data_IF_577047911106
#
_entry.id   IF_577047911106
#
_cell.length_a   1.000
_cell.length_b   1.000
_cell.length_c   1.000
_cell.angle_alpha   90.00
_cell.angle_beta   90.00
_cell.angle_gamma   90.00
#
_symmetry.space_group_name_H-M   'P 1'
#
loop_
_entity.id
_entity.type
_entity.pdbx_description
1 polymer ?
#
# COMPACT_ATOMS: atom_id res chain seq x y z
N UNK A 1 44.24 -11.35 8.41
CA UNK A 1 43.21 -10.29 8.58
C UNK A 1 42.12 -10.21 7.55
N UNK A 2 41.09 -11.35 8.24
CA UNK A 2 40.19 -11.19 7.31
C UNK A 2 38.98 -10.16 6.59
N UNK A 3 38.98 -9.70 5.40
CA UNK A 3 38.60 -8.47 5.12
C UNK A 3 36.94 -8.46 5.55
N UNK A 4 36.27 -7.36 6.25
CA UNK A 4 35.38 -7.33 6.54
C UNK A 4 34.21 -6.80 6.09
N UNK A 5 34.47 -7.24 4.77
CA UNK A 5 33.63 -6.28 3.32
C UNK A 5 32.71 -7.13 2.47
N UNK A 6 31.72 -7.57 3.37
CA UNK A 6 30.10 -7.36 2.89
C UNK A 6 29.33 -7.55 4.24
N UNK A 7 28.98 -6.95 4.71
CA UNK A 7 28.18 -6.85 5.66
C UNK A 7 26.85 -6.02 4.28
N UNK A 8 25.67 -7.20 4.00
CA UNK A 8 24.88 -6.98 2.97
C UNK A 8 24.08 -5.88 3.08
N UNK A 9 24.09 -5.12 1.91
CA UNK A 9 23.19 -3.66 1.52
C UNK A 9 22.01 -3.73 2.48
N UNK A 10 21.75 -2.77 3.22
CA UNK A 10 20.08 -3.00 3.73
C UNK A 10 19.04 -1.94 2.72
N UNK A 11 18.17 -2.55 2.24
CA UNK A 11 17.32 -2.30 1.16
C UNK A 11 15.78 -1.18 2.12
N UNK A 12 15.87 -0.53 1.53
CA UNK A 12 14.76 0.24 2.09
C UNK A 12 13.22 0.58 0.96
N UNK A 13 12.15 0.19 1.80
CA UNK A 13 10.82 0.21 0.67
C UNK A 13 9.79 1.06 1.18
N UNK A 14 9.74 1.73 0.44
CA UNK A 14 8.00 2.42 0.88
C UNK A 14 6.36 1.74 0.14
N UNK A 15 5.96 1.51 1.32
CA UNK A 15 4.86 1.07 1.08
C UNK A 15 4.13 1.92 1.18
N UNK A 16 2.57 2.81 0.57
CA UNK A 16 2.09 3.31 0.59
C UNK A 16 0.40 3.38 -0.08
N UNK A 17 -0.57 3.82 0.03
CA UNK A 17 -1.82 3.30 -0.16
C UNK A 17 -2.40 4.27 -0.32
N UNK A 18 -3.90 4.78 -0.67
CA UNK A 18 -5.13 4.97 -0.48
C UNK A 18 -4.88 6.76 -0.29
N UNK A 19 -4.55 6.74 -1.81
CA UNK A 19 -4.39 8.44 -2.20
C UNK A 19 -5.84 9.16 -2.89
N UNK A 20 -6.56 8.12 -3.02
CA UNK A 20 -8.37 8.31 -3.57
C UNK A 20 -7.98 9.57 -4.27
N UNK A 21 -7.51 9.58 -5.02
CA UNK A 21 -7.44 11.21 -6.06
C UNK A 21 -8.95 11.05 -6.68
N UNK A 22 -9.55 12.04 -6.39
CA UNK A 22 -10.83 12.92 -6.76
C UNK A 22 -11.37 14.49 -7.24
N UNK A 23 -11.84 14.20 -8.10
CA UNK A 23 -12.06 15.86 -8.63
C UNK A 23 -13.07 16.60 -7.41
N UNK A 24 -13.54 15.78 -6.30
CA UNK A 24 -14.74 16.59 -5.34
C UNK A 24 -13.65 17.08 -4.48
N UNK A 25 -14.22 18.52 -4.44
CA UNK A 25 -12.94 19.10 -3.93
C UNK A 25 -12.82 19.34 -2.24
N UNK A 26 -14.05 18.94 -1.33
CA UNK A 26 -14.23 18.90 0.23
C UNK A 26 -14.52 17.77 0.60
N UNK A 27 -14.39 16.98 0.49
CA UNK A 27 -14.81 15.38 0.49
C UNK A 27 -13.67 14.83 2.07
N UNK A 28 -12.64 15.80 2.06
CA UNK A 28 -11.10 15.32 3.37
C UNK A 28 -11.20 16.82 3.52
N UNK A 29 -11.56 17.75 3.95
CA UNK A 29 -11.30 19.13 4.12
C UNK A 29 -10.23 20.00 3.22
N UNK A 30 -9.40 19.17 2.74
CA UNK A 30 -8.37 19.54 1.71
C UNK A 30 -8.86 19.62 0.35
N UNK A 31 -8.35 20.25 -0.54
CA UNK A 31 -8.37 19.85 -1.77
C UNK A 31 -7.86 18.31 -2.74
N UNK A 32 -7.89 17.77 -3.07
CA UNK A 32 -7.37 16.32 -2.93
C UNK A 32 -6.23 16.52 -4.22
N UNK A 33 -5.95 17.63 -5.17
CA UNK A 33 -4.94 18.30 -5.37
C UNK A 33 -3.64 18.31 -4.55
N UNK A 34 -3.99 19.03 -3.54
CA UNK A 34 -3.12 19.76 -2.46
C UNK A 34 -2.35 18.69 -1.60
N UNK A 35 -3.61 17.68 -1.55
CA UNK A 35 -3.26 16.32 -0.42
C UNK A 35 -2.42 15.75 -1.48
N UNK A 36 -2.86 14.78 -2.90
CA UNK A 36 -1.76 14.10 -3.25
C UNK A 36 -0.40 14.58 -3.98
N UNK A 37 -0.47 15.96 -4.06
CA UNK A 37 1.25 16.36 -3.93
C UNK A 37 1.66 16.58 -3.00
N UNK A 38 1.57 16.40 -2.00
CA UNK A 38 2.09 16.31 -0.17
C UNK A 38 2.73 15.13 -0.58
N UNK A 39 1.52 14.24 -0.62
CA UNK A 39 2.25 12.39 -1.21
C UNK A 39 3.42 12.75 -2.25
N UNK A 40 3.28 13.35 -3.11
CA UNK A 40 4.93 13.09 -4.21
C UNK A 40 5.84 13.73 -2.99
N UNK A 41 5.53 15.02 -2.65
CA UNK A 41 6.95 16.09 -2.20
C UNK A 41 7.39 15.15 -0.69
N UNK A 42 6.89 14.59 -0.23
CA UNK A 42 6.91 13.85 0.73
C UNK A 42 8.16 12.38 0.35
N UNK A 43 7.35 11.60 -0.51
CA UNK A 43 8.18 10.49 -1.01
C UNK A 43 9.50 11.24 -1.26
N UNK A 44 9.34 12.35 -2.06
CA UNK A 44 10.90 13.07 -2.29
C UNK A 44 11.64 13.50 -1.42
N UNK A 45 11.47 13.81 -0.02
CA UNK A 45 11.62 14.42 0.74
C UNK A 45 12.44 12.83 1.75
N UNK A 46 11.66 11.77 1.46
CA UNK A 46 12.31 11.04 2.38
C UNK A 46 13.53 10.00 1.42
N UNK A 47 12.91 10.36 0.34
CA UNK A 47 13.96 9.50 -0.43
C UNK A 47 15.26 10.36 -0.47
N UNK A 48 15.57 11.80 -0.45
CA UNK A 48 16.41 12.71 -0.28
C UNK A 48 17.22 12.41 0.90
N UNK A 49 16.05 12.10 2.26
CA UNK A 49 16.85 11.92 3.84
C UNK A 49 17.89 10.18 3.59
N UNK A 50 17.19 9.36 2.99
CA UNK A 50 17.51 8.10 2.49
C UNK A 50 17.12 7.35 1.70
N UNK A 51 17.83 7.13 0.97
CA UNK A 51 17.36 5.78 -1.06
C UNK A 51 16.63 5.19 -0.81
N UNK A 52 15.56 5.39 -1.23
CA UNK A 52 14.14 4.72 -1.35
C UNK A 52 14.10 3.96 -2.66
N UNK A 53 14.80 2.41 -2.33
CA UNK A 53 15.33 0.68 -2.91
C UNK A 53 14.17 0.59 -4.03
N UNK A 54 12.70 0.56 -3.33
CA UNK A 54 11.73 0.29 -4.09
C UNK A 54 10.17 0.76 -3.55
N UNK A 55 9.39 1.86 -4.35
CA UNK A 55 7.84 2.19 -4.55
C UNK A 55 6.96 1.18 -4.04
N UNK A 56 6.38 0.62 -3.29
CA UNK A 56 4.67 -0.35 -3.47
C UNK A 56 3.92 0.59 -2.89
N UNK A 57 2.76 1.12 -4.47
CA UNK A 57 1.38 1.73 -3.86
C UNK A 57 0.70 0.87 -4.30
N UNK A 58 -0.06 0.23 -2.77
CA UNK A 58 -1.25 -0.44 -2.52
C UNK A 58 -2.50 -0.48 -2.56
N UNK A 59 -2.71 -0.23 -4.07
CA UNK A 59 -4.01 0.02 -4.01
C UNK A 59 -4.97 1.77 -3.94
N UNK A 60 -6.29 1.80 -4.13
CA UNK A 60 -6.86 2.99 -4.32
C UNK A 60 -6.08 4.07 -4.45
N UNK A 61 -6.00 4.30 -5.50
CA UNK A 61 -4.78 5.53 -6.20
C UNK A 61 -5.85 6.58 -6.23
N UNK A 62 -7.18 6.32 -6.47
CA UNK A 62 -8.21 7.14 -7.27
C UNK A 62 -9.38 6.16 -6.71
N UNK A 63 -10.50 7.35 -7.15
CA UNK A 63 -11.80 7.06 -7.13
C UNK A 63 -12.60 6.96 -8.26
N UNK A 64 -11.93 5.70 -9.05
CA UNK A 64 -12.53 6.05 -10.69
C UNK A 64 -13.76 5.03 -10.58
N UNK A 65 -13.89 3.90 -9.26
CA UNK A 65 -15.19 3.21 -9.62
C UNK A 65 -15.54 2.91 -8.15
N UNK A 66 -16.51 4.33 -7.84
CA UNK A 66 -17.54 4.43 -6.37
C UNK A 66 -18.55 4.70 -6.60
N UNK A 67 -19.38 3.72 -6.74
CA UNK A 67 -20.90 3.78 -6.69
C UNK A 67 -21.13 4.70 -8.17
N UNK A 68 -22.32 5.64 -7.82
CA UNK A 68 -22.25 6.28 -8.97
C UNK A 68 -21.80 7.94 -9.28
N UNK A 69 -20.75 7.83 -8.22
CA UNK A 69 -19.77 9.02 -7.50
C UNK A 69 -18.16 8.96 -8.29
N UNK A 70 -18.21 7.69 -8.77
CA UNK A 70 -16.91 7.74 -9.11
C UNK A 70 -16.68 8.50 -10.37
N UNK A 71 -15.32 8.94 -10.29
CA UNK A 71 -14.73 9.55 -11.82
C UNK A 71 -14.75 8.92 -13.22
N UNK A 72 -15.09 7.75 -13.11
CA UNK A 72 -14.92 6.90 -14.22
C UNK A 72 -16.30 6.39 -14.42
N UNK A 73 -16.82 5.88 -13.63
CA UNK A 73 -18.13 5.44 -13.68
C UNK A 73 -19.13 6.34 -13.91
N UNK A 74 -19.00 7.49 -13.68
CA UNK A 74 -20.29 8.90 -13.30
C UNK A 74 -19.65 9.42 -14.58
N UNK A 75 -18.19 9.90 -15.05
CA UNK A 75 -17.38 10.93 -16.24
C UNK A 75 -16.95 10.49 -17.18
N UNK A 76 -16.58 9.01 -17.21
CA UNK A 76 -15.87 8.52 -17.93
C UNK A 76 -14.27 8.69 -17.99
N UNK A 77 -13.82 9.50 -16.74
CA UNK A 77 -12.49 10.30 -16.77
C UNK A 77 -11.74 9.27 -15.90
N UNK A 78 -10.93 8.54 -15.95
CA UNK A 78 -9.41 8.23 -15.50
C UNK A 78 -8.55 8.72 -14.77
N UNK A 79 -9.17 8.88 -13.04
CA UNK A 79 -8.07 9.63 -12.30
C UNK A 79 -6.74 8.37 -11.93
N UNK A 80 -6.81 7.61 -12.22
CA UNK A 80 -5.80 6.47 -12.20
C UNK A 80 -4.86 7.18 -13.29
N UNK A 81 -5.44 6.98 -14.45
CA UNK A 81 -4.53 7.67 -15.44
C UNK A 81 -3.89 9.12 -14.92
N UNK A 82 -4.33 10.39 -14.65
CA UNK A 82 -4.27 11.51 -14.11
C UNK A 82 -3.63 10.95 -12.82
N UNK A 83 -3.38 10.36 -11.84
CA UNK A 83 -2.82 9.89 -10.89
C UNK A 83 -1.09 9.60 -11.77
N UNK A 84 -1.19 9.29 -12.59
CA UNK A 84 0.16 8.11 -13.23
C UNK A 84 0.76 9.57 -13.66
N UNK A 85 -0.05 10.47 -14.89
CA UNK A 85 0.48 11.33 -15.71
C UNK A 85 1.01 12.56 -14.88
N UNK A 86 0.41 13.02 -13.96
CA UNK A 86 0.52 14.09 -13.37
C UNK A 86 1.45 14.33 -11.88
N UNK A 87 1.42 12.63 -10.84
CA UNK A 87 1.60 12.71 -9.61
C UNK A 87 3.45 11.44 -10.01
N UNK A 88 2.93 10.26 -10.53
CA UNK A 88 4.02 9.86 -10.13
C UNK A 88 4.55 9.88 -11.13
N UNK A 89 4.74 10.61 -11.79
CA UNK A 89 5.70 11.09 -12.74
C UNK A 89 6.58 12.17 -12.79
N UNK A 90 6.51 12.63 -11.21
CA UNK A 90 7.25 13.67 -10.37
C UNK A 90 8.44 12.81 -9.68
N UNK A 91 7.54 11.96 -9.66
CA UNK A 91 9.01 11.34 -8.44
C UNK A 91 9.90 10.72 -8.82
N UNK A 92 11.41 11.00 -8.28
CA UNK A 92 12.60 10.45 -8.83
C UNK A 92 12.35 9.07 -9.70
N UNK A 93 13.13 9.33 -11.14
CA UNK A 93 13.05 8.03 -12.08
C UNK A 93 13.92 7.15 -11.46
N UNK A 94 15.27 7.14 -10.56
CA UNK A 94 15.94 6.00 -10.26
C UNK A 94 14.80 5.18 -9.07
N UNK A 95 13.83 5.42 -8.88
CA UNK A 95 12.76 4.69 -7.75
C UNK A 95 11.85 3.84 -8.50
N UNK A 96 12.30 2.78 -8.51
CA UNK A 96 11.46 1.36 -9.26
C UNK A 96 10.16 1.84 -8.26
N UNK A 97 9.08 1.17 -9.20
CA UNK A 97 7.67 1.36 -8.52
C UNK A 97 6.73 0.18 -8.94
N UNK A 98 5.99 0.22 -7.73
CA UNK A 98 4.93 -0.95 -8.57
C UNK A 98 3.55 -0.43 -7.90
N UNK A 99 2.33 0.01 -8.71
CA UNK A 99 1.23 0.33 -8.68
C UNK A 99 -0.11 -0.78 -8.51
N UNK A 100 -0.35 -1.59 -7.36
CA UNK A 100 -1.33 -2.19 -7.06
C UNK A 100 -2.54 -1.66 -7.54
N UNK A 101 -4.12 -2.67 -7.94
CA UNK A 101 -5.18 -2.12 -8.37
C UNK A 101 -5.56 -2.24 -6.49
N UNK A 102 -6.58 -1.27 -6.05
CA UNK A 102 -7.75 -1.12 -4.97
C UNK A 102 -8.97 -1.48 -5.80
N UNK A 103 -9.81 -1.76 -4.65
CA UNK A 103 -11.79 -1.91 -4.64
C UNK A 103 -11.85 -0.40 -5.40
N UNK A 104 -11.22 0.66 -5.43
CA UNK A 104 -11.55 1.72 -6.59
C UNK A 104 -11.20 1.78 -7.67
N UNK A 105 -10.60 1.04 -8.35
CA UNK A 105 -9.94 0.47 -9.89
C UNK A 105 -10.52 -0.81 -10.06
N UNK A 106 -11.04 -0.62 -10.49
CA UNK A 106 -12.30 -2.03 -11.46
C UNK A 106 -11.54 -1.83 -13.03
N UNK A 107 -10.68 -1.52 -13.42
CA UNK A 107 -10.36 -1.68 -14.65
C UNK A 107 -9.85 -3.32 -15.10
N UNK A 108 -9.90 -3.43 -15.82
CA UNK A 108 -9.39 -4.86 -16.53
C UNK A 108 -8.23 -4.78 -16.85
N UNK A 109 -7.24 -6.17 -16.29
CA UNK A 109 -6.04 -5.86 -16.54
C UNK A 109 -5.34 -5.56 -18.02
N UNK A 110 -6.18 -5.17 -18.64
CA UNK A 110 -5.66 -4.67 -20.13
C UNK A 110 -4.95 -3.07 -19.52
N UNK A 111 -6.27 -2.59 -19.28
CA UNK A 111 -6.88 -1.23 -19.17
C UNK A 111 -5.93 -0.36 -18.35
N UNK A 112 -5.29 -1.53 -17.05
CA UNK A 112 -4.96 -1.37 -15.65
C UNK A 112 -3.40 -0.89 -16.42
N UNK A 113 -2.91 -1.95 -17.11
CA UNK A 113 -1.88 -1.76 -17.78
C UNK A 113 -1.30 -0.94 -19.08
N UNK A 114 -2.33 -0.65 -19.34
CA UNK A 114 -2.36 0.85 -20.46
C UNK A 114 -2.07 2.07 -19.61
N UNK A 115 -2.49 2.17 -18.09
CA UNK A 115 -2.79 3.47 -17.63
C UNK A 115 -1.39 3.42 -16.97
N UNK A 116 -1.01 2.87 -15.70
CA UNK A 116 -0.35 2.11 -14.68
C UNK A 116 0.88 2.08 -14.99
N UNK A 117 1.16 1.08 -16.39
CA UNK A 117 2.29 -0.10 -16.93
C UNK A 117 2.86 -0.99 -15.90
N UNK A 118 1.83 -1.53 -15.36
CA UNK A 118 2.10 -2.46 -14.14
C UNK A 118 0.75 -3.40 -14.86
N UNK A 119 0.92 -4.51 -14.23
CA UNK A 119 -0.07 -5.54 -13.92
C UNK A 119 -1.23 -5.63 -12.71
N UNK A 120 -2.29 -6.12 -12.69
CA UNK A 120 -2.84 -5.65 -11.61
C UNK A 120 -2.52 -6.93 -10.22
N UNK A 121 -1.90 -7.90 -10.70
CA UNK A 121 -1.01 -8.61 -9.54
C UNK A 121 0.31 -8.95 -10.68
N UNK A 122 1.64 -8.67 -9.50
CA UNK A 122 3.13 -9.21 -10.28
C UNK A 122 4.04 -9.31 -9.23
N UNK A 123 5.02 -9.66 -9.25
CA UNK A 123 6.28 -9.85 -8.44
C UNK A 123 7.25 -8.91 -8.52
N UNK A 124 8.21 -8.45 -7.76
CA UNK A 124 9.53 -7.61 -7.90
C UNK A 124 10.08 -8.60 -6.75
N UNK A 125 11.48 -8.99 -7.46
CA UNK A 125 12.52 -9.18 -6.65
C UNK A 125 13.54 -7.83 -6.40
N UNK A 126 14.25 -8.18 -5.21
CA UNK A 126 14.74 -7.00 -4.74
C UNK A 126 16.33 -7.85 -3.88
N UNK A 127 17.33 -8.40 -4.71
CA UNK A 127 18.50 -9.03 -3.90
C UNK A 127 17.72 -10.51 -3.72
N UNK A 128 17.59 -10.62 -2.26
CA UNK A 128 17.42 -12.00 -1.79
C UNK A 128 15.97 -11.99 -1.27
N UNK A 129 15.00 -11.04 -1.10
CA UNK A 129 13.65 -10.40 -1.51
C UNK A 129 12.49 -10.32 -2.18
N UNK A 130 11.50 -11.02 -2.15
CA UNK A 130 10.71 -10.98 -3.27
C UNK A 130 9.33 -10.62 -2.64
N UNK A 131 8.56 -9.64 -3.42
CA UNK A 131 7.50 -8.86 -2.95
C UNK A 131 6.50 -9.53 -4.20
N UNK A 132 5.47 -9.89 -3.64
CA UNK A 132 4.57 -10.59 -4.41
C UNK A 132 2.79 -9.55 -4.28
N UNK A 133 2.86 -8.72 -5.41
CA UNK A 133 1.72 -7.98 -5.16
C UNK A 133 0.22 -9.04 -5.76
N UNK A 134 -0.59 -8.53 -4.88
CA UNK A 134 -1.77 -9.38 -5.33
C UNK A 134 -3.24 -8.63 -5.74
N UNK A 135 -3.69 -9.38 -6.35
CA UNK A 135 -5.10 -8.35 -6.55
C UNK A 135 -6.79 -9.08 -6.08
N UNK A 136 -6.89 -8.26 -4.40
CA UNK A 136 -7.87 -8.52 -4.13
C UNK A 136 -9.38 -8.02 -4.61
N UNK A 137 -9.30 -7.62 -5.77
CA UNK A 137 -10.62 -6.90 -6.04
C UNK A 137 -10.45 -7.66 -7.72
N UNK A 138 -10.41 -8.82 -8.06
CA UNK A 138 -9.78 -9.06 -9.77
C UNK A 138 -10.37 -9.75 -10.33
N UNK A 139 -11.63 -9.59 -9.55
CA UNK A 139 -13.48 -10.60 -10.29
C UNK A 139 -14.59 -9.58 -11.07
N UNK A 140 -14.82 -8.53 -10.50
CA UNK A 140 -15.61 -7.56 -11.10
C UNK A 140 -15.05 -6.66 -11.69
N UNK A 141 -14.82 -6.71 -12.92
CA UNK A 141 -13.76 -5.64 -13.77
C UNK A 141 -14.71 -5.08 -14.69
N UNK A 142 -14.56 -4.31 -15.76
CA UNK A 142 -14.86 -3.39 -16.71
C UNK A 142 -14.74 -4.83 -17.54
N UNK A 143 -16.15 -4.38 -18.43
CA UNK A 143 -16.92 -3.89 -18.62
C UNK A 143 -17.94 -4.68 -17.63
N UNK A 144 -17.38 -5.79 -16.78
CA UNK A 144 -18.74 -6.24 -15.95
C UNK A 144 -19.28 -5.21 -15.02
N UNK A 145 -18.34 -4.18 -14.54
CA UNK A 145 -18.39 -3.46 -13.68
C UNK A 145 -19.77 -2.35 -13.68
N UNK A 146 -20.69 -2.24 -12.40
CA UNK A 146 -21.96 -1.56 -12.72
C UNK A 146 -22.82 -0.58 -11.71
N UNK A 147 -20.81 -0.29 -11.65
CA UNK A 147 -21.17 1.02 -10.23
C UNK A 147 -21.71 0.22 -9.14
N UNK A 148 -21.22 -1.20 -8.94
CA UNK A 148 -21.69 -1.12 -7.36
C UNK A 148 -20.12 -1.35 -6.11
N UNK A 149 -20.27 -1.54 -4.87
CA UNK A 149 -19.01 -2.03 -4.50
C UNK A 149 -18.46 -3.18 -5.21
N UNK A 150 -16.84 -2.90 -5.03
CA UNK A 150 -16.26 -4.26 -5.49
C UNK A 150 -16.30 -5.37 -4.64
N UNK A 151 -15.79 -6.65 -5.01
CA UNK A 151 -15.92 -7.65 -4.43
C UNK A 151 -14.85 -8.10 -3.87
N UNK A 152 -14.86 -8.65 -2.55
CA UNK A 152 -13.61 -8.93 -2.28
C UNK A 152 -12.94 -10.61 -3.13
N UNK A 153 -12.09 -10.93 -3.42
CA UNK A 153 -11.48 -11.94 -4.14
C UNK A 153 -10.65 -12.58 -2.71
N UNK A 154 -10.30 -13.71 -2.58
CA UNK A 154 -9.69 -14.38 -1.99
C UNK A 154 -8.35 -14.50 -2.30
N UNK A 155 -6.61 -15.04 -1.63
CA UNK A 155 -5.69 -14.70 -2.31
C UNK A 155 -5.45 -15.82 -3.40
N UNK A 156 -5.07 -15.58 -4.70
CA UNK A 156 -4.47 -16.36 -5.64
C UNK A 156 -3.35 -17.22 -5.15
N UNK A 157 -3.61 -18.05 -4.52
CA UNK A 157 -2.93 -19.08 -4.00
C UNK A 157 -1.50 -19.87 -4.97
N UNK A 158 -2.38 -20.18 -6.33
CA UNK A 158 -1.65 -21.14 -7.32
C UNK A 158 -0.80 -19.79 -8.28
N UNK A 159 -1.02 -18.26 -8.31
CA UNK A 159 -0.19 -17.06 -8.66
C UNK A 159 0.88 -17.02 -7.45
N UNK A 160 0.94 -17.25 -6.06
CA UNK A 160 1.85 -16.52 -5.14
C UNK A 160 3.07 -18.07 -5.39
N UNK A 161 2.53 -19.55 -5.36
CA UNK A 161 3.36 -20.69 -5.37
C UNK A 161 4.03 -20.42 -6.53
N UNK A 162 3.04 -20.39 -7.84
CA UNK A 162 4.44 -20.05 -8.96
C UNK A 162 5.43 -18.92 -8.91
N UNK A 163 4.87 -17.82 -8.23
CA UNK A 163 6.14 -16.99 -8.46
C UNK A 163 7.19 -17.30 -7.30
N UNK A 164 6.46 -18.01 -6.06
CA UNK A 164 7.69 -18.45 -5.21
C UNK A 164 8.28 -19.64 -5.72
N UNK A 165 8.02 -20.41 -6.79
CA UNK A 165 8.88 -21.71 -7.60
C UNK A 165 9.92 -20.95 -8.49
N UNK A 166 9.61 -19.70 -9.32
CA UNK A 166 10.46 -18.98 -9.98
C UNK A 166 11.55 -18.38 -9.07
N UNK A 167 11.44 -18.12 -7.68
CA UNK A 167 12.40 -17.93 -6.52
C UNK A 167 12.62 -18.59 -6.03
N UNK A 168 12.69 -19.57 -5.81
CA UNK A 168 13.35 -20.51 -4.79
C UNK A 168 13.68 -20.28 -3.10
N UNK A 169 14.64 -19.36 -3.24
CA UNK A 169 15.63 -19.36 -2.44
C UNK A 169 15.31 -17.35 -1.76
N UNK A 170 14.38 -17.07 -2.14
CA UNK A 170 13.86 -15.59 -1.65
C UNK A 170 13.39 -15.93 -0.29
N UNK A 171 13.12 -15.11 0.35
CA UNK A 171 12.58 -14.20 1.36
C UNK A 171 11.17 -14.20 0.59
N UNK A 172 10.00 -13.92 0.97
CA UNK A 172 8.81 -13.90 0.53
C UNK A 172 7.88 -12.45 1.74
N UNK A 173 7.41 -11.68 0.52
CA UNK A 173 6.55 -10.35 1.12
C UNK A 173 5.60 -10.62 0.63
N UNK A 174 4.42 -10.56 1.00
CA UNK A 174 3.02 -10.52 0.28
C UNK A 174 2.38 -8.73 0.50
N UNK A 175 2.18 -8.48 -0.50
CA UNK A 175 1.45 -7.04 -0.58
C UNK A 175 0.20 -7.09 -1.66
N UNK A 176 -1.30 -6.72 -0.77
CA UNK A 176 -2.53 -6.51 -1.25
C UNK A 176 -2.88 -5.22 -1.30
N UNK A 177 -4.14 -5.14 -1.64
CA UNK A 177 -4.82 -3.82 -1.21
C UNK A 177 -5.52 -3.87 0.17
N UNK A 178 -6.29 -5.20 0.19
CA UNK A 178 -6.57 -5.90 1.13
C UNK A 178 -6.64 -7.02 1.74
N UNK A 179 -6.16 -7.84 3.05
CA UNK A 179 -6.82 -8.88 3.54
C UNK A 179 -8.03 -9.37 4.13
N UNK A 180 -8.59 -9.60 3.42
CA UNK A 180 -9.98 -9.98 4.24
C UNK A 180 -9.79 -11.30 5.65
N UNK A 181 -9.00 -11.34 6.44
CA UNK A 181 -7.98 -12.50 7.16
C UNK A 181 -9.51 -13.38 7.40
N UNK A 182 -10.69 -13.07 7.67
CA UNK A 182 -11.93 -13.61 7.92
C UNK A 182 -12.54 -14.38 6.66
N UNK A 183 -12.28 -14.18 5.80
CA UNK A 183 -12.61 -14.58 4.41
C UNK A 183 -11.95 -14.98 3.58
N UNK A 184 -10.81 -15.44 3.78
CA UNK A 184 -9.57 -16.25 3.21
C UNK A 184 -9.94 -17.40 3.21
N UNK A 185 -9.20 -17.91 1.90
CA UNK A 185 -9.70 -19.48 1.56
C UNK A 185 -8.39 -20.05 2.66
N UNK A 186 -8.82 -21.49 2.99
CA UNK A 186 -8.24 -22.36 4.23
C UNK A 186 -6.64 -22.49 3.41
N UNK A 187 -6.62 -22.84 2.31
CA UNK A 187 -5.90 -23.06 1.09
C UNK A 187 -4.19 -21.68 1.65
N UNK A 188 -5.24 -20.49 1.28
CA UNK A 188 -3.82 -19.19 1.74
C UNK A 188 -3.51 -19.29 3.29
N UNK A 189 -4.63 -19.70 4.07
CA UNK A 189 -3.80 -19.80 5.50
C UNK A 189 -2.95 -20.66 5.92
N UNK A 190 -3.20 -21.58 5.24
CA UNK A 190 -1.85 -22.85 5.55
C UNK A 190 -0.66 -22.50 4.82
N UNK A 191 -0.95 -21.96 3.37
CA UNK A 191 0.53 -21.48 3.00
C UNK A 191 1.28 -20.65 3.62
N UNK A 192 0.32 -19.54 4.30
CA UNK A 192 1.41 -18.42 4.96
C UNK A 192 1.61 -19.51 5.99
N UNK A 193 1.05 -20.05 7.19
CA UNK A 193 1.41 -20.67 8.07
C UNK A 193 2.68 -21.91 7.82
N UNK A 194 2.55 -22.28 6.99
CA UNK A 194 3.45 -23.78 6.86
C UNK A 194 4.86 -22.99 6.04
N UNK A 195 4.54 -21.90 4.99
CA UNK A 195 5.84 -21.71 4.33
C UNK A 195 6.70 -20.42 5.10
N UNK A 196 7.93 -21.01 5.50
CA UNK A 196 8.89 -19.93 6.26
C UNK A 196 9.51 -19.04 5.59
N UNK A 197 9.21 -18.82 4.44
CA UNK A 197 10.19 -17.93 3.44
C UNK A 197 9.20 -16.84 3.44
N UNK A 198 7.43 -16.97 3.71
CA UNK A 198 7.05 -15.85 4.08
C UNK A 198 7.25 -15.37 5.41
N UNK A 199 7.41 -13.61 5.43
CA UNK A 199 7.96 -13.41 6.23
C UNK A 199 7.09 -12.09 6.49
N UNK A 200 6.09 -11.65 6.39
CA UNK A 200 5.33 -10.63 6.47
C UNK A 200 4.42 -10.21 5.31
N UNK A 201 2.80 -9.59 5.97
CA UNK A 201 2.08 -9.22 4.58
C UNK A 201 1.65 -7.47 4.90
N UNK A 202 1.38 -7.11 3.79
CA UNK A 202 1.21 -5.58 3.93
C UNK A 202 0.63 -5.14 3.17
N UNK A 203 -1.17 -4.23 4.24
CA UNK A 203 -1.95 -4.03 3.25
C UNK A 203 -2.50 -2.75 3.12
N UNK A 204 -3.39 -2.07 2.46
CA UNK A 204 -3.69 -0.43 2.64
C UNK A 204 -5.26 -1.08 3.22
N UNK A 205 -5.64 -0.07 2.15
CA UNK A 205 -8.26 -0.08 2.34
C UNK A 205 -8.22 0.14 3.43
N UNK A 206 -8.16 0.23 4.87
CA UNK A 206 -8.29 0.34 6.12
C UNK A 206 -8.26 1.93 6.42
N UNK A 207 -7.56 2.61 5.39
CA UNK A 207 -6.90 3.80 6.36
C UNK A 207 -6.61 4.27 7.65
N UNK A 208 -5.92 3.35 7.69
CA UNK A 208 -4.86 3.72 9.21
C UNK A 208 -3.83 2.68 9.36
N UNK A 209 -2.78 2.96 9.79
CA UNK A 209 -1.69 1.92 9.89
C UNK A 209 -1.93 1.34 11.20
N UNK A 210 -1.62 -0.01 11.34
CA UNK A 210 -1.92 -0.80 12.77
C UNK A 210 -1.22 -2.16 12.46
N UNK A 211 -0.79 -3.18 13.43
CA UNK A 211 -0.29 -3.96 12.73
C UNK A 211 -0.86 -5.11 13.53
N UNK A 212 -1.58 -6.06 12.88
CA UNK A 212 -2.60 -7.38 12.81
C UNK A 212 -2.08 -8.44 13.25
N UNK A 213 -2.19 -9.03 14.53
CA UNK A 213 -1.33 -10.52 14.82
C UNK A 213 -2.36 -11.12 13.97
N UNK A 214 -2.25 -12.33 13.13
CA UNK A 214 -3.07 -13.18 12.74
C UNK A 214 -3.49 -14.82 12.98
N UNK A 215 -2.41 -14.69 14.14
CA UNK A 215 -2.68 -15.83 15.34
C UNK A 215 -2.27 -17.31 14.40
N UNK A 216 -2.19 -18.23 15.24
CA UNK A 216 -1.50 -19.75 15.00
C UNK A 216 -2.26 -20.09 13.80
N UNK A 217 -3.26 -19.69 13.02
CA UNK A 217 -3.55 -20.31 11.84
C UNK A 217 -2.79 -19.88 10.51
N UNK A 218 -2.29 -18.81 11.33
CA UNK A 218 -1.56 -18.04 10.02
C UNK A 218 0.44 -18.47 10.53
N UNK A 219 0.61 -18.84 11.38
CA UNK A 219 1.55 -19.14 12.09
C UNK A 219 2.23 -17.60 12.59
N UNK A 220 1.48 -17.21 13.15
CA UNK A 220 1.74 -16.02 13.97
C UNK A 220 2.57 -14.63 13.17
N UNK A 221 1.99 -14.95 11.82
CA UNK A 221 2.36 -14.10 11.29
C UNK A 221 1.79 -12.53 11.10
N UNK A 222 1.81 -11.43 10.55
CA UNK A 222 1.22 -10.02 10.34
C UNK A 222 0.74 -9.95 9.09
N UNK A 223 -0.17 -9.03 9.06
CA UNK A 223 -0.39 -7.99 8.38
C UNK A 223 -0.51 -6.77 8.25
N UNK A 224 0.83 -5.94 8.00
CA UNK A 224 1.02 -4.29 8.88
C UNK A 224 0.39 -3.38 7.45
N UNK A 225 -0.83 -2.51 8.48
CA UNK A 225 -1.48 -1.44 7.43
C UNK A 225 -0.89 -0.32 7.42
N UNK A 226 -0.20 0.06 5.74
CA UNK A 226 0.18 0.86 5.24
C UNK A 226 -0.20 2.50 5.55
N UNK A 227 -1.41 2.76 6.43
CA UNK A 227 -1.62 4.13 6.10
C UNK A 227 -2.33 4.34 5.08
N UNK A 228 -2.71 6.07 4.86
CA UNK A 228 -3.41 6.55 4.12
C UNK A 228 -2.71 8.31 3.64
N UNK A 229 -3.14 8.55 2.15
CA UNK A 229 -3.26 9.75 1.86
C UNK A 229 -4.48 10.60 1.00
N UNK A 230 -5.61 9.67 1.87
CA UNK A 230 -6.87 10.18 1.90
C UNK A 230 -7.37 10.98 2.93
N UNK A 231 -8.40 10.64 3.40
CA UNK A 231 -9.36 10.33 4.71
C UNK A 231 -9.21 9.38 5.68
N UNK A 232 -9.23 10.07 6.85
CA UNK A 232 -9.79 9.82 8.23
C UNK A 232 -11.50 9.07 7.75
N UNK A 233 -11.53 7.59 8.06
CA UNK A 233 -13.40 7.46 8.20
C UNK A 233 -13.93 7.40 9.79
N UNK A 234 -12.77 7.87 10.64
CA UNK A 234 -13.30 8.64 11.39
C UNK A 234 -13.31 10.11 12.03
N UNK A 235 -13.98 10.94 10.99
CA UNK A 235 -14.23 12.84 11.79
C UNK A 235 -16.06 12.16 11.91
N UNK A 236 -16.19 12.84 12.91
CA UNK A 236 -15.33 13.51 13.86
C UNK A 236 -14.72 12.39 15.51
N UNK A 237 -13.30 12.59 15.43
CA UNK A 237 -12.73 11.68 16.02
C UNK A 237 -13.33 12.03 17.55
N UNK A 238 -13.95 10.42 17.93
CA UNK A 238 -15.15 10.42 19.33
C UNK A 238 -14.05 10.79 20.44
N UNK A 239 -12.84 11.11 20.37
CA UNK A 239 -12.15 11.09 21.80
C UNK A 239 -10.58 11.72 21.64
N UNK A 240 -10.52 12.55 22.37
CA UNK A 240 -9.41 13.11 22.90
C UNK A 240 -7.78 12.41 23.11
N UNK A 241 -7.95 11.17 22.05
CA UNK A 241 -6.78 10.17 22.31
C UNK A 241 -5.55 10.65 20.89
N UNK A 242 -4.34 11.40 21.26
CA UNK A 242 -3.53 11.69 19.92
C UNK A 242 -3.13 10.26 19.09
N UNK A 243 -3.03 9.45 20.10
CA UNK A 243 -2.68 8.25 18.94
C UNK A 243 -3.49 7.52 18.38
N UNK A 244 -4.38 7.63 18.32
CA UNK A 244 -5.69 7.67 17.36
C UNK A 244 -5.69 8.42 16.15
N UNK A 245 -5.35 9.81 16.66
CA UNK A 245 -4.84 10.98 15.68
C UNK A 245 -3.79 10.68 14.39
N UNK A 246 -2.54 9.91 14.98
CA UNK A 246 -1.65 9.66 14.20
C UNK A 246 -1.93 8.65 13.61
N UNK A 247 -2.33 7.42 14.04
CA UNK A 247 -2.62 5.87 13.34
C UNK A 247 -3.37 6.21 11.81
N UNK A 248 -4.31 6.94 12.16
CA UNK A 248 -5.42 7.00 10.93
C UNK A 248 -4.81 8.68 9.83
N UNK A 249 -3.69 9.23 10.38
CA UNK A 249 -2.87 10.15 9.71
C UNK A 249 -1.91 9.85 8.49
N UNK A 250 -1.92 11.18 7.64
CA UNK A 250 -1.49 10.73 6.32
C UNK A 250 0.43 10.56 6.79
N UNK A 251 0.58 9.30 6.19
CA UNK A 251 2.10 8.49 6.36
C UNK A 251 1.65 7.20 4.95
N UNK A 252 2.92 6.72 5.25
CA UNK A 252 3.21 5.36 4.18
C UNK A 252 4.24 4.74 5.29
N UNK A 253 4.10 3.26 5.10
CA UNK A 253 4.66 2.39 5.76
C UNK A 253 6.35 2.36 5.52
N UNK A 254 7.51 2.29 6.38
CA UNK A 254 8.75 1.45 5.87
C UNK A 254 8.73 0.80 6.26
N UNK A 255 9.26 -0.47 5.21
CA UNK A 255 10.42 -1.73 5.54
C UNK A 255 11.91 -1.19 5.22
N UNK A 256 12.35 -1.46 6.01
CA UNK A 256 13.80 -1.89 5.97
C UNK A 256 14.40 -3.33 6.48
N UNK A 257 15.51 -3.96 5.53
CA UNK A 257 15.50 -4.91 5.24
C UNK A 257 17.21 -5.21 5.03
N UNK A 258 17.40 -5.47 6.39
CA UNK A 258 19.22 -5.83 6.53
C UNK A 258 19.25 -7.19 6.41
N UNK A 259 20.52 -7.80 7.02
CA UNK A 259 21.31 -9.05 6.65
C UNK A 259 20.08 -10.24 7.53
N UNK A 260 20.04 -9.95 8.82
CA UNK A 260 19.01 -11.19 9.67
C UNK A 260 17.93 -10.76 10.50
N UNK A 261 17.49 -9.36 9.95
CA UNK A 261 16.15 -8.90 10.48
C UNK A 261 15.66 -8.03 9.15
N UNK A 262 14.67 -7.86 9.56
CA UNK A 262 13.73 -6.42 8.87
C UNK A 262 12.76 -5.77 9.86
N UNK A 263 12.53 -4.66 10.12
CA UNK A 263 11.51 -3.82 10.78
C UNK A 263 11.00 -2.87 9.62
N UNK A 264 9.41 -2.73 9.87
CA UNK A 264 8.94 -1.79 9.58
C UNK A 264 7.86 -1.38 10.73
N UNK A 265 8.45 0.22 10.33
CA UNK A 265 7.89 1.72 11.02
C UNK A 265 6.35 1.93 9.53
N UNK A 266 5.37 2.58 11.01
CA UNK A 266 4.71 3.70 9.82
C UNK A 266 5.70 5.07 10.26
N UNK A 267 5.57 6.13 8.95
CA UNK A 267 5.94 7.12 8.97
C UNK A 267 4.55 8.36 8.63
N UNK A 268 4.27 8.66 10.17
CA UNK A 268 3.31 10.05 9.72
C UNK A 268 4.27 11.30 8.72
N UNK A 269 3.78 11.77 7.45
CA UNK A 269 4.24 12.52 7.04
C UNK A 269 4.13 14.06 7.73
N UNK A 270 5.31 14.65 7.96
CA UNK A 270 4.97 16.45 7.81
C UNK A 270 4.10 16.92 7.01
N UNK A 271 2.96 17.54 8.07
CA UNK A 271 2.54 18.66 7.02
C UNK A 271 1.68 19.46 7.67
N UNK A 272 1.46 21.04 7.19
CA UNK A 272 0.72 21.88 7.57
C UNK A 272 -0.71 22.19 6.90
N UNK A 273 -1.39 21.08 6.12
CA UNK A 273 -2.10 21.35 5.11
C UNK A 273 -3.47 20.53 6.23
N UNK A 274 -3.15 19.63 6.82
CA UNK A 274 -4.44 18.89 7.27
C UNK A 274 -5.49 19.17 7.99
N UNK A 275 -6.77 18.83 7.80
CA UNK A 275 -7.95 19.31 8.30
C UNK A 275 -8.34 18.47 9.85
N UNK A 276 -8.27 18.26 11.79
CA UNK A 276 -9.18 17.70 12.26
C UNK A 276 -10.51 18.37 12.54
N UNK A 277 -11.62 17.82 12.71
CA UNK A 277 -12.55 18.60 12.83
C UNK A 277 -13.24 19.72 12.36
N UNK A 278 -12.26 19.99 10.66
CA UNK A 278 -12.60 21.13 10.44
C UNK A 278 -11.56 22.07 10.66
N UNK A 279 -10.47 22.07 11.57
CA UNK A 279 -9.72 23.01 11.94
C UNK A 279 -8.24 22.70 11.23
N UNK A 280 -7.36 23.57 10.76
CA UNK A 280 -6.12 23.21 10.39
C UNK A 280 -5.17 22.93 11.17
N UNK A 281 -4.47 21.72 11.14
CA UNK A 281 -3.70 21.06 12.11
C UNK A 281 -1.99 20.65 11.27
N UNK A 282 -1.22 21.90 12.16
CA UNK A 282 0.48 21.35 11.55
C UNK A 282 1.20 19.83 12.34
N UNK A 283 1.46 19.27 11.78
CA UNK A 283 1.84 17.95 12.39
C UNK A 283 3.48 17.68 11.63
N UNK A 284 4.40 17.61 12.70
CA UNK A 284 5.88 17.13 12.47
C UNK A 284 5.52 15.77 11.88
N UNK A 285 6.92 15.51 10.97
CA UNK A 285 6.99 14.03 10.90
C UNK A 285 7.27 13.32 12.35
N UNK A 286 6.90 12.05 11.98
CA UNK A 286 7.14 11.04 13.08
C UNK A 286 7.09 9.53 12.48
N UNK A 287 7.30 8.58 14.21
CA UNK A 287 7.69 7.26 13.07
C UNK A 287 6.96 6.66 14.41
N UNK A 288 6.53 5.35 14.17
CA UNK A 288 5.42 4.75 15.20
C UNK A 288 5.07 3.16 14.39
N UNK A 289 4.35 2.43 15.32
CA UNK A 289 3.69 0.76 14.89
C UNK A 289 5.11 0.50 14.26
N UNK A 290 5.53 0.19 14.97
CA UNK A 290 6.73 -0.71 14.58
C UNK A 290 6.86 -2.02 14.72
N UNK A 291 6.94 -2.79 14.24
CA UNK A 291 7.39 -4.20 14.06
C UNK A 291 8.66 -4.90 13.27
N UNK A 292 9.08 -5.84 14.07
CA UNK A 292 10.29 -6.80 13.54
C UNK A 292 10.17 -7.86 13.14
N UNK A 293 10.53 -8.37 12.13
CA UNK A 293 10.82 -9.82 11.38
C UNK A 293 12.28 -10.01 11.57
N UNK A 294 12.27 -11.58 12.40
CA UNK A 294 13.05 -12.42 12.41
C UNK A 294 13.81 -13.12 11.18
N UNK A 295 14.47 -13.71 10.66
CA UNK A 295 15.05 -14.82 9.95
C UNK A 295 15.19 -15.91 10.20
#
# INVERSE_FOLDING_TARGET
MTNNADKGREYRILITSDVHLTEEKKWYGVLSDDRVQLWVDRIKEEHARRPIDLLIFAGDASLDHYLMQGSYTSKGISNTKIFMDKYVSQLPPEIPYFIAAGNHEQYSNEQWRAYTGNDRRGAVALDEDLFIILDSFGTTLEPEFHGELAVYTPMDVDFIKEKMAEHPNHRVWLVAHWFNVDNESEEFKRLVKEESRIKGLFAGHIHKCSVIHLGEEYGNKTVAQTGQFSYNYYTPFPNDDPDAVKKSFWGFRELIIGCDEAYSNYIVAETDIATIGGERVSLDRSVYDGISYQY
#
